data_IF_356932391019
#
_entry.id   IF_356932391019
#
_cell.length_a   1.000
_cell.length_b   1.000
_cell.length_c   1.000
_cell.angle_alpha   90.00
_cell.angle_beta   90.00
_cell.angle_gamma   90.00
#
_symmetry.space_group_name_H-M   'P 1'
#
loop_
_entity.id
_entity.type
_entity.pdbx_description
1 polymer ?
#
# COMPACT_ATOMS: atom_id res chain seq x y z
N UNK A 1 0.06 -18.62 -76.23
CA UNK A 1 -0.55 -18.06 -76.22
C UNK A 1 -1.78 -18.24 -74.85
N UNK A 2 -1.26 -17.72 -73.77
CA UNK A 2 -2.69 -17.50 -72.69
C UNK A 2 -2.10 -17.46 -71.53
N UNK A 3 -2.51 -15.65 -71.28
CA UNK A 3 -2.17 -14.44 -70.55
C UNK A 3 -2.24 -14.71 -68.99
N UNK A 4 -1.53 -14.26 -68.40
CA UNK A 4 -1.29 -13.82 -66.84
C UNK A 4 -2.67 -12.98 -66.53
N UNK A 5 -3.69 -12.91 -65.11
CA UNK A 5 -4.17 -11.72 -64.67
C UNK A 5 -3.62 -11.96 -63.28
N UNK A 6 -2.88 -11.75 -62.71
CA UNK A 6 -2.23 -11.46 -61.45
C UNK A 6 -3.86 -10.47 -61.04
N UNK A 7 -4.37 -10.78 -59.73
CA UNK A 7 -5.13 -10.05 -59.02
C UNK A 7 -4.58 -9.14 -57.75
N UNK A 8 -4.40 -8.18 -57.46
CA UNK A 8 -3.53 -7.78 -56.46
C UNK A 8 -4.11 -8.09 -55.13
N UNK A 9 -3.29 -8.47 -54.41
CA UNK A 9 -4.43 -8.72 -52.42
C UNK A 9 -3.66 -7.64 -51.51
N UNK A 10 -3.05 -5.99 -52.46
CA UNK A 10 -2.86 -4.82 -51.53
C UNK A 10 -3.97 -3.93 -50.47
N UNK A 11 -5.42 -4.17 -51.16
CA UNK A 11 -6.08 -3.37 -50.96
C UNK A 11 -7.24 -4.23 -49.73
N UNK A 12 -6.89 -5.21 -48.92
CA UNK A 12 -7.58 -5.58 -47.78
C UNK A 12 -6.86 -4.90 -46.48
N UNK A 13 -5.28 -5.07 -46.64
CA UNK A 13 -4.76 -4.40 -45.37
C UNK A 13 -5.40 -3.10 -44.45
N UNK A 14 -5.74 -2.19 -45.57
CA UNK A 14 -5.88 -0.64 -45.50
C UNK A 14 -7.15 -0.74 -44.47
N UNK A 15 -8.38 -1.37 -44.74
CA UNK A 15 -9.48 -1.74 -44.10
C UNK A 15 -9.61 -1.76 -43.03
N UNK A 16 -8.86 -3.04 -42.78
CA UNK A 16 -8.11 -3.40 -41.18
C UNK A 16 -7.68 -2.98 -39.97
N UNK A 17 -6.88 -2.05 -40.64
CA UNK A 17 -6.27 -1.11 -39.91
C UNK A 17 -6.53 -0.38 -39.23
N UNK A 18 -7.91 0.44 -39.98
CA UNK A 18 -8.21 1.74 -39.50
C UNK A 18 -9.59 1.12 -38.59
N UNK A 19 -10.13 -0.25 -38.74
CA UNK A 19 -10.91 -0.76 -37.25
C UNK A 19 -10.10 -1.20 -35.94
N UNK A 20 -8.97 -1.76 -36.06
CA UNK A 20 -7.89 -2.23 -34.96
C UNK A 20 -7.34 -0.48 -34.39
N UNK A 21 -7.65 0.69 -35.21
CA UNK A 21 -7.39 2.22 -34.62
C UNK A 21 -8.11 2.23 -33.79
N UNK A 22 -9.71 1.59 -34.42
CA UNK A 22 -10.76 2.62 -33.25
C UNK A 22 -11.08 1.48 -32.13
N UNK A 23 -10.45 0.40 -32.09
CA UNK A 23 -10.23 -0.26 -30.64
C UNK A 23 -9.24 0.43 -29.27
N UNK A 24 -8.18 0.97 -30.01
CA UNK A 24 -7.22 1.78 -29.52
C UNK A 24 -7.49 2.74 -28.34
N UNK A 25 -9.18 3.16 -28.33
CA UNK A 25 -9.48 4.25 -27.53
C UNK A 25 -10.04 4.17 -26.43
N UNK A 26 -10.48 2.45 -26.31
CA UNK A 26 -11.17 2.01 -25.05
C UNK A 26 -10.24 2.06 -23.69
N UNK A 27 -9.98 3.56 -23.41
CA UNK A 27 -10.19 3.81 -21.98
C UNK A 27 -9.42 2.95 -21.12
N UNK A 28 -7.85 3.20 -21.31
CA UNK A 28 -7.10 3.29 -20.22
C UNK A 28 -7.46 4.49 -19.01
N UNK A 29 -8.31 4.13 -18.61
CA UNK A 29 -8.00 4.88 -17.04
C UNK A 29 -7.30 3.88 -16.07
N UNK A 30 -6.17 4.64 -16.17
CA UNK A 30 -5.24 4.20 -15.43
C UNK A 30 -6.15 4.75 -13.96
N UNK A 31 -5.90 3.75 -12.93
CA UNK A 31 -6.47 4.52 -11.35
C UNK A 31 -5.05 5.24 -10.86
N UNK A 32 -5.14 6.32 -11.61
CA UNK A 32 -4.12 7.19 -11.08
C UNK A 32 -4.37 7.44 -9.54
N UNK A 33 -3.37 7.18 -8.53
CA UNK A 33 -3.62 7.62 -7.21
C UNK A 33 -3.19 8.17 -7.02
N UNK A 34 -3.80 9.31 -6.07
CA UNK A 34 -3.41 11.04 -5.80
C UNK A 34 -2.47 10.54 -4.29
N UNK A 35 -1.92 11.47 -4.13
CA UNK A 35 -1.44 11.77 -2.76
C UNK A 35 -1.54 12.72 -1.98
N UNK A 36 -2.15 12.67 -0.91
CA UNK A 36 -2.14 13.92 0.24
C UNK A 36 -0.55 14.13 0.93
N UNK A 37 -0.05 15.38 0.54
CA UNK A 37 1.32 15.22 1.13
C UNK A 37 1.37 15.72 2.24
N UNK A 38 0.41 16.88 2.12
CA UNK A 38 1.00 18.35 3.20
C UNK A 38 -0.94 18.43 3.69
N UNK A 39 -1.12 19.07 5.22
CA UNK A 39 -1.93 19.37 5.49
C UNK A 39 -1.55 20.61 6.85
N UNK A 40 -2.36 21.88 6.51
CA UNK A 40 -1.70 23.00 6.72
C UNK A 40 -2.94 24.00 7.39
N UNK A 41 -2.83 24.06 8.95
CA UNK A 41 -3.62 25.10 9.64
C UNK A 41 -3.17 26.02 9.83
N UNK A 42 -3.98 27.39 8.82
CA UNK A 42 -3.70 28.84 8.86
C UNK A 42 -4.73 29.40 9.85
N UNK A 43 -4.12 30.07 10.95
CA UNK A 43 -4.72 31.07 11.62
C UNK A 43 -4.82 32.58 11.43
N UNK A 44 -5.41 33.46 10.58
CA UNK A 44 -5.50 34.99 10.43
C UNK A 44 -6.48 35.94 11.44
N UNK A 45 -6.37 37.14 11.21
CA UNK A 45 -7.23 37.95 11.88
C UNK A 45 -8.70 37.60 11.26
N UNK A 46 -9.23 37.09 9.94
CA UNK A 46 -10.13 37.39 9.23
C UNK A 46 -10.62 36.00 9.22
N UNK A 47 -10.03 34.72 9.17
CA UNK A 47 -10.38 33.75 9.13
C UNK A 47 -9.06 32.32 9.77
N UNK A 48 -10.11 31.43 10.02
CA UNK A 48 -9.29 30.03 10.20
C UNK A 48 -9.24 29.32 8.79
N UNK A 49 -8.56 28.76 8.26
CA UNK A 49 -8.37 27.44 7.34
C UNK A 49 -7.23 26.64 7.23
N UNK A 50 -7.57 25.66 6.36
CA UNK A 50 -7.27 24.23 7.00
C UNK A 50 -7.36 23.91 5.29
N UNK A 51 -5.59 23.82 4.92
CA UNK A 51 -5.26 23.48 3.64
C UNK A 51 -4.86 21.86 3.35
N UNK A 52 -5.57 21.38 2.74
CA UNK A 52 -4.67 20.20 1.95
C UNK A 52 -4.17 20.04 0.65
N UNK A 53 -2.77 19.46 0.92
CA UNK A 53 -2.07 19.80 -0.28
C UNK A 53 -1.78 18.18 -0.75
N UNK A 54 -2.22 18.42 -2.58
CA UNK A 54 -2.84 17.10 -3.31
C UNK A 54 -1.65 17.27 -4.25
N UNK A 55 -1.07 15.63 -4.51
CA UNK A 55 -0.29 15.55 -5.49
C UNK A 55 -0.81 16.02 -7.22
N UNK A 56 -2.22 15.93 -7.31
CA UNK A 56 -3.02 16.26 -8.06
C UNK A 56 -4.58 16.69 -7.82
N UNK A 57 -5.60 16.82 -9.03
CA UNK A 57 -6.42 17.99 -8.73
C UNK A 57 -7.38 16.48 -8.52
N UNK A 58 -8.05 16.33 -7.22
CA UNK A 58 -8.80 14.78 -7.30
C UNK A 58 -10.58 15.31 -6.68
N UNK A 59 -10.88 14.86 -7.26
CA UNK A 59 -12.73 14.65 -6.37
C UNK A 59 -12.87 14.73 -4.96
N UNK A 60 -13.33 14.79 -4.50
CA UNK A 60 -13.94 14.52 -2.80
C UNK A 60 -15.33 14.35 -2.99
N UNK A 61 -15.58 13.64 -1.56
CA UNK A 61 -17.02 13.47 -1.10
C UNK A 61 -17.09 14.49 -0.06
N UNK A 62 -17.64 15.69 0.52
CA UNK A 62 -18.27 15.73 2.01
C UNK A 62 -19.37 15.22 2.61
N UNK A 63 -19.22 15.05 3.35
CA UNK A 63 -20.14 14.55 4.65
C UNK A 63 -19.99 15.39 6.14
N UNK A 64 -20.96 15.46 7.09
CA UNK A 64 -21.14 15.86 8.22
C UNK A 64 -21.57 14.55 8.94
N UNK A 65 -20.89 14.74 10.45
CA UNK A 65 -21.87 14.27 11.81
C UNK A 65 -22.43 14.84 12.77
N UNK A 66 -23.31 14.77 13.08
CA UNK A 66 -24.21 15.94 13.85
C UNK A 66 -23.30 15.29 15.09
N UNK A 67 -23.00 16.40 15.99
CA UNK A 67 -22.65 16.20 17.53
C UNK A 67 -23.85 14.89 18.41
N UNK A 68 -23.05 14.73 19.55
CA UNK A 68 -23.55 14.20 20.16
C UNK A 68 -23.10 13.74 21.80
N UNK A 69 -23.19 13.53 22.91
CA UNK A 69 -23.38 13.52 24.26
C UNK A 69 -21.38 13.71 23.99
N UNK A 70 -21.33 12.64 23.35
CA UNK A 70 -19.51 11.83 22.99
C UNK A 70 -19.01 12.75 21.97
N UNK A 71 -19.62 13.01 21.17
CA UNK A 71 -18.85 13.15 19.88
C UNK A 71 -19.12 14.47 19.30
N UNK A 72 -17.93 16.19 18.93
CA UNK A 72 -18.38 16.73 18.33
C UNK A 72 -18.79 16.73 17.32
N UNK A 73 -19.59 18.04 16.46
CA UNK A 73 -19.87 17.98 15.19
C UNK A 73 -18.29 17.78 14.09
N UNK A 74 -18.55 16.56 13.52
CA UNK A 74 -17.73 16.51 12.29
C UNK A 74 -18.16 16.49 10.89
N UNK A 75 -17.04 17.76 9.98
CA UNK A 75 -17.17 16.98 8.69
C UNK A 75 -15.92 16.41 8.40
N UNK A 76 -16.67 15.32 7.06
CA UNK A 76 -15.20 14.80 6.55
C UNK A 76 -15.39 14.91 4.97
N UNK A 77 -14.14 14.49 4.57
CA UNK A 77 -13.61 14.57 3.11
C UNK A 77 -13.50 13.20 2.67
N UNK A 78 -13.42 12.94 1.90
CA UNK A 78 -13.48 11.31 1.26
C UNK A 78 -12.58 11.63 0.12
N UNK A 79 -11.36 11.72 -0.01
CA UNK A 79 -10.34 11.66 -1.13
C UNK A 79 -10.37 10.30 -1.92
N UNK A 80 -11.01 9.96 -2.78
CA UNK A 80 -11.13 8.74 -3.81
C UNK A 80 -9.93 8.97 -4.41
N UNK A 81 -9.30 7.05 -4.54
CA UNK A 81 -8.17 7.56 -5.47
C UNK A 81 -7.13 7.79 -4.66
N UNK A 82 -7.05 8.25 -3.24
CA UNK A 82 -5.87 8.82 -2.62
C UNK A 82 -5.05 8.32 -1.59
N UNK A 83 -4.15 8.10 -1.40
CA UNK A 83 -3.76 8.01 -0.51
C UNK A 83 -2.79 9.00 0.18
N UNK A 84 -2.94 8.67 1.99
CA UNK A 84 -2.23 9.71 2.58
C UNK A 84 -0.57 9.60 2.79
N UNK A 85 -0.10 10.48 3.32
CA UNK A 85 1.53 10.49 3.39
C UNK A 85 2.21 10.01 4.31
N UNK A 86 2.77 8.91 4.78
CA UNK A 86 3.09 9.32 5.93
C UNK A 86 4.37 10.49 6.78
N UNK A 87 4.34 11.39 6.17
CA UNK A 87 4.97 12.64 6.44
C UNK A 87 3.45 13.54 7.21
N UNK A 88 2.11 13.32 6.69
CA UNK A 88 1.24 14.29 7.46
C UNK A 88 0.78 13.90 8.77
N UNK A 89 0.73 14.50 9.51
CA UNK A 89 0.25 14.27 10.72
C UNK A 89 -1.19 14.07 10.87
N UNK A 90 -1.01 12.96 11.50
CA UNK A 90 -2.64 12.27 11.85
C UNK A 90 -3.50 13.25 12.43
N UNK A 91 -2.85 14.04 13.64
CA UNK A 91 -3.97 15.32 13.83
C UNK A 91 -3.08 16.53 14.21
N UNK A 92 -3.55 17.16 13.64
CA UNK A 92 -3.62 18.99 14.05
C UNK A 92 -4.46 19.31 15.02
N UNK A 93 -3.58 19.69 16.11
CA UNK A 93 -4.75 20.79 17.24
C UNK A 93 -4.58 21.94 16.34
N UNK A 94 -5.80 22.28 16.56
CA UNK A 94 -6.14 23.65 16.30
C UNK A 94 -6.53 24.69 17.40
N UNK A 95 -5.78 25.90 17.63
CA UNK A 95 -6.20 27.30 18.77
C UNK A 95 -7.20 27.83 18.34
N UNK A 96 -8.25 27.38 17.82
CA UNK A 96 -9.53 28.41 17.41
C UNK A 96 -10.21 28.48 17.69
N UNK A 97 -11.74 29.06 18.12
CA UNK A 97 -12.64 29.06 18.65
C UNK A 97 -13.64 28.08 17.74
N UNK A 98 -13.33 27.86 16.88
CA UNK A 98 -14.24 27.35 15.74
C UNK A 98 -14.07 25.82 15.51
N UNK A 99 -12.56 25.29 15.32
CA UNK A 99 -12.40 23.91 15.31
C UNK A 99 -11.69 23.63 16.22
N UNK A 100 -11.83 22.53 16.57
CA UNK A 100 -11.00 21.75 17.62
C UNK A 100 -9.91 20.76 16.84
N UNK A 101 -9.66 20.11 16.12
CA UNK A 101 -8.64 19.53 15.59
C UNK A 101 -8.87 19.23 13.96
N UNK A 102 -7.80 19.12 13.56
CA UNK A 102 -7.87 18.45 12.11
C UNK A 102 -7.63 16.98 11.99
N UNK A 103 -7.90 16.02 11.79
CA UNK A 103 -7.37 14.45 11.84
C UNK A 103 -7.58 14.19 10.00
N UNK A 104 -6.58 13.20 10.26
CA UNK A 104 -6.49 12.87 8.65
C UNK A 104 -6.15 11.27 8.77
N UNK A 105 -6.53 10.22 7.87
CA UNK A 105 -6.40 8.93 8.07
C UNK A 105 -6.47 8.41 6.84
N UNK A 106 -6.23 7.14 6.27
CA UNK A 106 -6.53 6.40 5.48
C UNK A 106 -7.38 5.08 6.08
N UNK A 107 -8.84 5.97 5.16
CA UNK A 107 -9.78 5.39 5.78
C UNK A 107 -10.10 3.74 4.86
N UNK A 108 -9.61 3.40 3.74
CA UNK A 108 -9.41 1.73 3.04
C UNK A 108 -8.39 2.33 2.16
N UNK A 109 -7.90 0.93 1.60
CA UNK A 109 -7.20 1.31 0.51
C UNK A 109 -6.57 2.21 -0.57
N UNK A 110 -8.08 2.61 -0.89
CA UNK A 110 -8.08 3.95 -2.22
C UNK A 110 -8.82 5.28 -1.39
N UNK A 111 -9.28 5.05 -0.46
CA UNK A 111 -9.59 6.61 0.21
C UNK A 111 -8.68 7.05 1.62
N UNK A 112 -8.89 8.43 1.24
CA UNK A 112 -7.87 9.00 2.63
C UNK A 112 -9.02 9.96 2.66
N UNK A 113 -9.18 10.19 4.08
CA UNK A 113 -10.04 10.70 4.79
C UNK A 113 -9.60 11.82 6.07
N UNK A 114 -10.16 13.55 5.36
CA UNK A 114 -9.86 14.20 6.08
C UNK A 114 -11.04 14.51 7.29
N UNK A 115 -10.81 14.67 8.21
CA UNK A 115 -11.94 15.03 9.45
C UNK A 115 -11.24 16.35 10.17
N UNK A 116 -12.56 17.37 10.22
CA UNK A 116 -12.77 18.36 11.07
C UNK A 116 -13.36 18.44 12.25
N UNK A 117 -13.07 18.15 13.53
CA UNK A 117 -14.15 18.37 14.46
C UNK A 117 -14.15 19.80 14.79
N UNK A 118 -15.49 19.97 15.25
CA UNK A 118 -15.78 21.45 15.63
C UNK A 118 -16.61 21.53 16.95
N UNK A 119 -16.32 23.12 17.68
CA UNK A 119 -16.87 23.23 18.68
C UNK A 119 -18.88 23.54 18.69
N UNK A 120 -19.37 23.36 17.83
CA UNK A 120 -20.63 24.02 16.95
C UNK A 120 -21.05 23.83 15.26
N UNK A 121 -22.31 23.31 15.41
CA UNK A 121 -22.55 23.10 14.14
C UNK A 121 -22.06 24.07 13.25
N UNK A 122 -21.22 23.98 12.22
CA UNK A 122 -20.38 24.84 11.05
C UNK A 122 -20.85 23.89 9.76
N UNK A 123 -20.82 24.89 8.83
CA UNK A 123 -21.17 24.93 7.20
C UNK A 123 -19.56 25.39 6.19
N UNK A 124 -18.70 24.46 6.60
CA UNK A 124 -17.86 25.11 6.00
C UNK A 124 -17.40 25.53 4.65
N UNK A 125 -17.26 26.76 4.16
CA UNK A 125 -16.63 27.05 2.57
C UNK A 125 -15.53 26.20 2.23
N UNK A 126 -15.86 25.70 0.83
CA UNK A 126 -14.20 24.46 0.38
C UNK A 126 -14.27 25.30 -1.01
N UNK A 127 -12.69 25.18 -1.48
CA UNK A 127 -12.32 25.85 -2.43
C UNK A 127 -11.37 24.80 -2.47
N UNK A 128 -11.16 24.61 -4.04
CA UNK A 128 -10.42 23.70 -4.67
C UNK A 128 -9.66 24.23 -6.06
N UNK A 129 -8.43 24.30 -5.97
CA UNK A 129 -6.84 25.06 -6.51
C UNK A 129 -6.28 24.02 -7.49
N UNK A 130 -5.56 24.29 -8.86
CA UNK A 130 -5.42 23.45 -9.80
C UNK A 130 -3.18 24.14 -9.35
N UNK A 131 -3.27 24.86 -8.76
CA UNK A 131 -1.56 24.78 -9.06
C UNK A 131 -1.66 26.33 -7.70
N UNK A 132 -0.39 25.25 -6.35
CA UNK A 132 -0.13 24.15 -6.45
C UNK A 132 -1.14 23.52 -6.30
N UNK A 133 -1.80 21.85 -6.45
CA UNK A 133 -3.32 21.21 -6.29
C UNK A 133 -3.72 21.25 -4.90
N UNK A 134 -4.86 21.64 -4.47
CA UNK A 134 -4.53 21.59 -2.98
C UNK A 134 -6.27 22.69 -3.05
N UNK A 135 -6.84 21.71 -1.36
CA UNK A 135 -8.32 22.30 -1.14
C UNK A 135 -8.18 22.39 0.14
N UNK A 136 -9.05 23.76 0.20
CA UNK A 136 -9.03 24.96 1.46
C UNK A 136 -10.42 25.29 2.32
N UNK A 137 -10.28 24.76 3.35
CA UNK A 137 -11.55 25.23 4.31
C UNK A 137 -11.83 26.42 4.79
N UNK A 138 -12.05 27.03 4.26
CA UNK A 138 -12.46 28.11 5.31
C UNK A 138 -13.54 28.20 6.22
N UNK A 139 -13.09 28.44 7.61
CA UNK A 139 -13.10 28.28 8.72
C UNK A 139 -13.90 29.50 9.43
N UNK A 140 -15.25 30.13 9.46
CA UNK A 140 -15.20 31.70 9.96
C UNK A 140 -16.42 32.29 9.26
N UNK A 141 -16.72 32.22 8.38
CA UNK A 141 -18.49 33.17 7.95
C UNK A 141 -19.67 32.22 8.09
N UNK A 142 -19.68 31.03 8.66
CA UNK A 142 -21.05 30.04 8.25
C UNK A 142 -21.12 29.54 9.36
N UNK A 143 -21.19 30.01 10.94
CA UNK A 143 -21.95 29.46 11.83
C UNK A 143 -23.44 29.73 11.20
N UNK A 144 -23.89 28.15 11.50
CA UNK A 144 -25.29 27.88 11.87
C UNK A 144 -25.97 28.58 13.06
N UNK A 145 -26.87 29.63 13.09
CA UNK A 145 -27.44 29.71 14.24
C UNK A 145 -28.77 28.76 14.93
N UNK A 146 -28.24 28.53 15.80
CA UNK A 146 -28.99 27.52 16.41
C UNK A 146 -28.70 25.91 16.70
N UNK A 147 -28.04 25.56 18.00
CA UNK A 147 -29.16 25.24 18.84
C UNK A 147 -28.06 25.34 20.33
N UNK A 148 -28.22 26.36 21.15
CA UNK A 148 -27.73 26.61 22.47
C UNK A 148 -28.26 25.55 23.51
N UNK A 149 -27.48 24.37 24.24
CA UNK A 149 -27.64 23.78 25.23
C UNK A 149 -26.18 22.95 25.44
N UNK A 150 -25.34 22.85 26.80
CA UNK A 150 -24.76 23.97 27.79
C UNK A 150 -23.90 24.41 28.38
N UNK A 151 -23.38 25.32 28.65
CA UNK A 151 -21.72 25.33 29.48
C UNK A 151 -21.76 24.95 30.92
N UNK A 152 -21.18 23.68 30.63
CA UNK A 152 -20.86 23.36 31.96
C UNK A 152 -18.73 23.89 32.29
N UNK A 153 -19.14 25.17 33.16
CA UNK A 153 -17.61 25.26 33.75
C UNK A 153 -18.29 24.81 35.39
N UNK A 154 -16.95 24.48 35.83
CA UNK A 154 -16.54 24.37 37.32
C UNK A 154 -14.83 23.39 37.10
N UNK A 155 -14.02 23.90 37.39
CA UNK A 155 -13.33 24.99 38.34
C UNK A 155 -11.86 24.79 38.72
N UNK A 156 -11.44 26.04 39.07
CA UNK A 156 -9.73 26.09 39.06
C UNK A 156 -9.22 24.95 40.48
N UNK A 157 -7.79 24.01 40.31
CA UNK A 157 -7.02 24.23 41.37
C UNK A 157 -5.85 24.02 41.06
N UNK A 158 -5.08 25.07 41.61
CA UNK A 158 -3.60 25.03 41.55
C UNK A 158 -3.13 24.44 42.85
N UNK A 159 -1.76 24.20 42.93
CA UNK A 159 -0.65 23.86 43.94
C UNK A 159 -0.15 22.57 44.51
N UNK A 160 0.79 22.01 43.87
CA UNK A 160 2.09 23.00 44.04
C UNK A 160 2.86 22.46 44.92
N UNK A 161 4.44 21.86 44.59
CA UNK A 161 5.74 21.73 45.13
C UNK A 161 6.73 21.03 44.58
N UNK A 162 7.95 21.73 43.98
CA UNK A 162 9.37 21.57 44.30
C UNK A 162 9.85 20.67 45.31
N UNK A 163 10.57 20.08 45.53
CA UNK A 163 11.99 20.00 44.63
C UNK A 163 12.42 18.80 45.43
N UNK A 164 13.44 18.09 44.89
CA UNK A 164 14.86 17.87 45.17
C UNK A 164 15.44 16.44 44.39
N UNK A 165 16.86 16.70 43.85
CA UNK A 165 18.06 16.28 44.02
C UNK A 165 18.16 14.85 44.79
N UNK A 166 19.02 13.76 44.01
CA UNK A 166 20.07 13.34 44.22
C UNK A 166 20.27 12.01 43.59
N UNK A 167 22.06 12.35 43.58
CA UNK A 167 23.19 11.82 42.60
C UNK A 167 23.73 10.55 43.33
N UNK A 168 23.68 9.30 42.18
CA UNK A 168 25.01 8.30 42.93
C UNK A 168 25.21 7.69 41.40
N UNK A 169 26.33 8.00 40.94
CA UNK A 169 27.04 7.29 40.33
C UNK A 169 27.43 5.77 40.60
N UNK A 170 27.29 5.06 39.14
CA UNK A 170 28.16 3.83 38.75
C UNK A 170 27.82 3.48 37.40
N UNK A 171 29.12 2.74 37.29
CA UNK A 171 30.31 2.90 36.61
C UNK A 171 30.93 1.76 35.46
N UNK A 172 31.49 2.04 34.65
CA UNK A 172 32.13 1.58 33.26
C UNK A 172 32.30 0.44 33.35
N UNK A 173 31.68 -0.03 32.17
CA UNK A 173 32.85 -1.20 31.53
C UNK A 173 32.57 -0.89 29.97
N UNK A 174 33.88 -0.76 29.57
CA UNK A 174 34.28 -0.80 28.22
C UNK A 174 34.84 -2.39 27.82
N UNK A 175 34.31 -3.46 26.96
CA UNK A 175 35.03 -4.72 26.53
C UNK A 175 35.05 -4.13 24.70
N UNK A 176 36.31 -3.78 24.64
CA UNK A 176 36.91 -4.22 23.24
C UNK A 176 36.18 -5.85 22.47
N UNK A 177 36.53 -6.05 21.78
CA UNK A 177 36.20 -7.38 21.12
C UNK A 177 37.27 -7.20 19.72
N UNK A 178 38.00 -7.70 19.63
CA UNK A 178 39.41 -7.69 18.56
C UNK A 178 38.27 -8.02 17.26
N UNK A 179 38.57 -7.53 16.40
CA UNK A 179 38.17 -7.19 14.64
C UNK A 179 39.27 -8.59 13.96
N UNK A 180 39.39 -9.68 14.11
CA UNK A 180 40.05 -10.55 13.23
C UNK A 180 39.63 -10.15 11.39
N UNK A 181 40.91 -9.61 11.14
CA UNK A 181 40.57 -9.30 9.82
C UNK A 181 40.74 -10.77 8.78
N UNK A 182 39.93 -11.39 8.22
CA UNK A 182 39.77 -12.30 7.36
C UNK A 182 39.60 -11.96 6.15
N UNK A 183 40.65 -11.43 5.18
CA UNK A 183 40.54 -10.90 3.43
C UNK A 183 39.75 -12.54 3.05
N UNK A 184 38.54 -11.67 2.44
CA UNK A 184 37.37 -12.57 1.16
C UNK A 184 37.50 -11.46 0.43
N UNK A 185 37.96 -11.90 -1.03
CA UNK A 185 37.23 -11.66 -2.57
C UNK A 185 36.61 -10.76 -2.50
N UNK A 186 36.16 -9.74 -2.72
CA UNK A 186 34.72 -9.15 -3.19
C UNK A 186 34.56 -9.69 -4.84
N UNK A 187 34.12 -11.24 -5.44
CA UNK A 187 33.21 -10.91 -6.16
C UNK A 187 31.78 -9.66 -5.50
N UNK A 188 31.93 -8.97 -6.30
CA UNK A 188 30.58 -7.93 -6.02
C UNK A 188 29.18 -8.68 -6.75
N UNK A 189 28.76 -9.18 -6.14
CA UNK A 189 27.39 -9.95 -6.68
C UNK A 189 26.76 -8.52 -6.30
N UNK A 190 25.84 -7.93 -7.41
CA UNK A 190 25.04 -6.93 -7.55
C UNK A 190 23.96 -7.40 -6.21
N UNK A 191 23.80 -6.53 -5.16
CA UNK A 191 22.87 -7.53 -4.18
C UNK A 191 21.75 -7.20 -4.85
N UNK A 192 20.72 -7.93 -5.31
CA UNK A 192 19.06 -8.05 -6.01
C UNK A 192 18.71 -7.22 -4.70
N UNK A 193 17.51 -6.48 -4.90
CA UNK A 193 16.92 -5.59 -3.71
C UNK A 193 16.15 -7.16 -3.55
N UNK A 194 16.14 -6.75 -2.12
CA UNK A 194 15.48 -7.73 -1.22
C UNK A 194 13.68 -7.91 -1.54
N UNK A 195 13.73 -8.98 -2.40
CA UNK A 195 11.80 -8.98 -2.41
C UNK A 195 11.54 -10.23 -1.85
N UNK A 196 10.25 -9.95 -0.93
CA UNK A 196 9.97 -10.56 0.06
C UNK A 196 9.03 -11.48 -0.45
N UNK A 197 8.61 -11.47 -1.90
CA UNK A 197 8.15 -12.20 -2.32
C UNK A 197 9.00 -13.32 -3.57
N UNK A 198 9.66 -13.12 -3.71
CA UNK A 198 10.96 -13.86 -4.25
C UNK A 198 10.58 -15.42 -3.74
N UNK A 199 10.48 -16.48 -4.58
CA UNK A 199 10.31 -17.83 -4.06
C UNK A 199 11.38 -18.15 -3.73
N UNK A 200 10.67 -19.63 -2.96
CA UNK A 200 11.87 -19.97 -1.72
C UNK A 200 12.81 -20.49 -2.46
N UNK A 201 14.07 -20.44 -1.68
CA UNK A 201 15.59 -21.47 -2.17
C UNK A 201 14.86 -23.10 -1.96
N UNK A 202 15.78 -23.72 -2.86
CA UNK A 202 15.19 -25.28 -2.92
C UNK A 202 16.24 -26.12 -3.08
N UNK A 203 17.17 -25.55 -1.96
CA UNK A 203 18.29 -26.79 -2.09
C UNK A 203 17.98 -27.77 -1.59
N UNK A 204 17.41 -28.98 -1.31
CA UNK A 204 17.08 -29.75 -1.22
C UNK A 204 16.67 -30.99 -2.26
N UNK A 205 17.85 -31.72 -2.71
CA UNK A 205 17.60 -32.57 -3.76
C UNK A 205 17.36 -34.04 -3.67
N UNK A 206 15.85 -34.49 -4.33
CA UNK A 206 15.65 -35.90 -4.23
C UNK A 206 16.16 -36.47 -5.72
N UNK A 207 17.36 -37.13 -5.62
CA UNK A 207 17.61 -37.32 -7.06
C UNK A 207 17.67 -36.63 -8.05
N UNK A 208 17.32 -36.54 -9.28
CA UNK A 208 17.80 -35.64 -10.19
C UNK A 208 16.80 -34.76 -10.65
N UNK A 209 15.52 -34.97 -10.37
CA UNK A 209 13.74 -34.63 -10.40
C UNK A 209 13.25 -34.03 -10.39
N UNK A 210 13.83 -34.28 -8.42
CA UNK A 210 12.60 -33.35 -7.29
C UNK A 210 13.71 -32.48 -6.35
N UNK A 211 13.31 -31.30 -6.68
CA UNK A 211 13.72 -30.72 -5.62
C UNK A 211 12.61 -29.19 -4.73
N UNK A 212 13.54 -29.75 -2.78
CA UNK A 212 12.35 -28.84 -2.15
C UNK A 212 13.10 -27.83 -1.63
N UNK A 213 11.79 -26.91 -1.07
CA UNK A 213 12.55 -25.54 0.02
C UNK A 213 11.57 -24.92 0.55
N UNK A 214 12.12 -24.11 1.82
CA UNK A 214 11.09 -23.53 2.47
C UNK A 214 11.84 -22.28 2.89
N UNK A 215 11.06 -20.89 3.31
CA UNK A 215 11.22 -19.86 3.62
C UNK A 215 10.72 -19.58 4.83
N UNK A 216 11.24 -18.75 5.77
CA UNK A 216 10.65 -18.89 7.12
C UNK A 216 10.76 -16.89 7.05
N UNK A 217 9.69 -16.05 6.90
CA UNK A 217 9.74 -14.96 7.30
C UNK A 217 9.24 -14.53 8.74
N UNK A 218 10.34 -13.89 10.25
CA UNK A 218 9.05 -13.64 11.16
C UNK A 218 9.34 -12.02 10.95
N UNK A 219 8.69 -11.36 11.82
CA UNK A 219 8.12 -10.04 11.52
C UNK A 219 8.10 -9.66 12.95
N UNK A 220 8.39 -8.38 14.00
CA UNK A 220 7.85 -7.97 14.98
C UNK A 220 7.71 -6.63 14.85
N UNK A 221 6.38 -6.17 14.80
CA UNK A 221 5.95 -4.79 14.22
C UNK A 221 5.47 -3.98 15.30
N UNK A 222 5.90 -3.53 15.89
CA UNK A 222 5.31 -2.15 17.55
C UNK A 222 4.42 -1.04 16.46
N UNK A 223 3.18 -1.02 16.85
CA UNK A 223 2.53 0.41 15.97
C UNK A 223 1.89 0.88 17.56
N UNK A 224 1.77 2.06 17.43
CA UNK A 224 1.00 3.11 18.10
C UNK A 224 -0.26 3.00 17.40
N UNK A 225 -1.52 2.59 17.88
CA UNK A 225 -2.54 2.51 17.32
C UNK A 225 -3.42 3.93 17.20
N UNK A 226 -2.72 4.72 16.29
CA UNK A 226 -3.52 5.38 15.59
C UNK A 226 -4.52 5.91 14.54
N UNK A 227 -4.77 4.78 14.42
CA UNK A 227 -5.88 4.43 12.82
C UNK A 227 -6.71 5.16 13.21
N UNK A 228 -7.41 5.11 14.57
CA UNK A 228 -8.79 5.19 14.87
C UNK A 228 -9.34 6.67 15.23
N UNK A 229 -8.21 7.58 15.20
CA UNK A 229 -8.45 8.81 15.28
C UNK A 229 -8.87 9.27 16.16
N UNK A 230 -9.14 8.40 17.31
CA UNK A 230 -9.52 8.91 18.95
C UNK A 230 -8.45 9.01 19.73
N UNK A 231 -8.28 9.68 21.10
CA UNK A 231 -7.85 10.40 21.81
C UNK A 231 -7.10 9.66 22.40
N UNK A 232 -7.71 8.37 22.83
CA UNK A 232 -6.92 7.53 24.14
C UNK A 232 -5.85 6.84 24.05
N UNK A 233 -4.82 7.50 24.76
CA UNK A 233 -3.58 7.72 25.22
C UNK A 233 -3.52 5.98 25.47
N UNK A 234 -3.35 4.76 25.09
CA UNK A 234 -3.39 3.76 25.41
C UNK A 234 -2.79 3.03 24.31
N UNK A 235 -3.00 2.92 23.21
CA UNK A 235 -3.31 1.55 22.62
C UNK A 235 -2.09 1.37 21.28
N UNK A 236 -0.76 0.91 22.43
CA UNK A 236 -0.01 0.54 21.56
C UNK A 236 0.24 -0.87 21.46
N UNK A 237 -0.05 -1.11 19.83
CA UNK A 237 -0.11 -2.28 19.55
C UNK A 237 1.09 -3.18 18.98
N UNK A 238 1.50 -4.04 19.53
CA UNK A 238 2.59 -5.14 19.24
C UNK A 238 1.88 -6.43 18.56
N UNK A 239 2.26 -6.76 17.21
CA UNK A 239 2.59 -7.39 16.45
C UNK A 239 3.41 -8.80 15.90
N UNK A 240 3.43 -10.03 16.38
CA UNK A 240 4.44 -10.65 15.54
C UNK A 240 3.47 -11.74 14.60
N UNK A 241 3.79 -11.35 13.57
CA UNK A 241 3.66 -12.04 12.17
C UNK A 241 4.82 -13.57 11.95
N UNK A 242 4.28 -14.65 11.90
CA UNK A 242 5.38 -15.32 11.48
C UNK A 242 4.85 -16.21 9.88
N UNK A 243 5.66 -16.39 9.23
CA UNK A 243 5.26 -16.63 7.51
C UNK A 243 6.13 -17.88 7.43
N UNK A 244 5.65 -19.03 6.86
CA UNK A 244 5.90 -20.10 6.06
C UNK A 244 5.69 -20.58 4.75
N UNK A 245 6.59 -20.30 3.84
CA UNK A 245 6.57 -20.62 2.87
C UNK A 245 7.07 -22.23 2.36
N UNK A 246 6.66 -23.30 1.77
CA UNK A 246 6.94 -24.27 1.22
C UNK A 246 6.48 -24.64 0.20
N UNK A 247 7.78 -25.01 -0.75
CA UNK A 247 7.67 -25.08 -2.22
C UNK A 247 8.73 -26.45 -2.71
N UNK A 248 7.96 -27.06 -4.30
CA UNK A 248 8.77 -28.27 -4.78
C UNK A 248 8.61 -27.57 -5.82
N UNK A 249 9.41 -28.25 -6.82
CA UNK A 249 9.84 -28.48 -8.01
C UNK A 249 10.43 -29.86 -8.50
N UNK A 250 9.47 -30.16 -9.89
CA UNK A 250 9.41 -31.67 -10.20
C UNK A 250 9.59 -30.96 -11.90
N UNK A 251 10.64 -32.13 -12.18
CA UNK A 251 11.53 -31.77 -13.78
C UNK A 251 11.26 -33.10 -13.81
N UNK A 252 9.99 -33.93 -14.39
CA UNK A 252 9.95 -35.20 -15.25
C UNK A 252 10.81 -35.33 -16.18
N UNK A 253 11.00 -34.19 -17.47
CA UNK A 253 11.64 -34.37 -18.44
C UNK A 253 12.50 -32.94 -18.20
N UNK A 254 13.48 -32.32 -19.37
CA UNK A 254 14.36 -31.84 -19.47
C UNK A 254 13.71 -30.35 -19.37
N UNK A 255 12.87 -30.50 -20.68
CA UNK A 255 11.85 -29.07 -20.97
C UNK A 255 10.73 -29.06 -20.19
N UNK A 256 10.43 -30.23 -19.33
CA UNK A 256 9.18 -29.62 -18.31
C UNK A 256 9.45 -29.10 -17.09
N UNK A 257 8.80 -28.74 -16.55
CA UNK A 257 8.77 -27.98 -14.88
C UNK A 257 7.43 -28.16 -14.21
N UNK A 258 7.26 -28.57 -13.05
CA UNK A 258 6.47 -28.84 -12.35
C UNK A 258 6.21 -28.06 -11.14
N UNK A 259 6.02 -26.84 -10.77
CA UNK A 259 6.04 -26.12 -9.51
C UNK A 259 5.09 -25.71 -8.49
N UNK A 260 5.05 -25.93 -7.50
CA UNK A 260 3.98 -25.61 -5.94
C UNK A 260 4.70 -24.52 -5.18
N UNK A 261 4.22 -24.03 -4.45
CA UNK A 261 4.26 -22.91 -3.12
C UNK A 261 3.01 -22.76 -2.63
N UNK A 262 2.96 -23.24 -1.37
CA UNK A 262 1.81 -23.24 -0.38
C UNK A 262 2.54 -21.97 0.50
N UNK A 263 1.89 -21.01 1.60
CA UNK A 263 2.12 -20.18 2.19
C UNK A 263 1.17 -20.30 3.72
N UNK A 264 1.68 -20.49 4.59
CA UNK A 264 1.02 -20.07 6.14
C UNK A 264 1.60 -18.92 6.92
N UNK A 265 0.59 -18.25 7.50
CA UNK A 265 1.16 -17.36 7.72
C UNK A 265 0.11 -16.86 9.79
N UNK A 266 0.84 -16.77 10.48
CA UNK A 266 0.36 -16.61 12.00
C UNK A 266 0.90 -15.45 12.25
N UNK A 267 -0.45 -14.65 12.88
CA UNK A 267 -0.58 -13.16 13.38
C UNK A 267 -0.90 -13.39 14.89
N UNK A 268 -0.03 -13.02 15.66
CA UNK A 268 0.01 -13.00 17.16
C UNK A 268 -0.10 -11.41 17.31
N UNK A 269 -1.15 -11.35 18.58
CA UNK A 269 -1.07 -9.84 19.43
C UNK A 269 -0.50 -10.07 20.68
N UNK A 270 0.65 -9.44 20.91
CA UNK A 270 1.47 -9.82 22.01
C UNK A 270 1.18 -8.37 22.69
N UNK A 271 1.12 -7.19 22.30
CA UNK A 271 0.50 -6.22 23.79
C UNK A 271 -0.81 -5.76 22.78
N UNK A 272 -1.83 -5.35 23.38
CA UNK A 272 -3.23 -4.76 23.47
C UNK A 272 -3.67 -4.60 24.54
N UNK A 273 -3.85 -2.77 25.06
CA UNK A 273 -4.67 -2.18 25.93
C UNK A 273 -5.83 -2.65 25.95
N UNK A 274 -6.78 -2.82 24.57
CA UNK A 274 -7.72 -3.17 24.08
C UNK A 274 -8.27 -4.38 24.80
N UNK A 275 -7.61 -5.37 24.72
CA UNK A 275 -7.73 -6.60 25.41
C UNK A 275 -8.39 -7.82 24.43
N UNK A 276 -8.52 -6.97 22.68
CA UNK A 276 -8.31 -8.13 21.94
C UNK A 276 -7.77 -9.16 21.52
N UNK A 277 -8.36 -10.47 21.94
CA UNK A 277 -7.63 -11.93 21.78
C UNK A 277 -7.59 -11.67 19.64
N UNK A 278 -7.15 -10.92 18.91
CA UNK A 278 -7.61 -12.18 17.41
C UNK A 278 -6.29 -12.46 16.99
N UNK A 279 -6.11 -13.87 17.47
CA UNK A 279 -4.86 -15.17 16.65
C UNK A 279 -5.44 -15.18 15.08
N UNK A 280 -4.77 -15.10 14.27
CA UNK A 280 -4.92 -14.56 13.08
C UNK A 280 -3.96 -16.09 12.39
N UNK A 281 -4.55 -17.16 11.66
CA UNK A 281 -3.94 -18.57 10.85
C UNK A 281 -4.18 -18.17 9.36
N UNK A 282 -3.66 -18.18 8.32
CA UNK A 282 -4.07 -18.13 7.15
C UNK A 282 -3.11 -18.80 6.37
N UNK A 283 -3.89 -19.82 5.53
CA UNK A 283 -3.04 -20.61 4.48
C UNK A 283 -3.45 -20.48 3.00
N UNK A 284 -2.53 -20.14 1.88
CA UNK A 284 -2.73 -19.86 0.78
C UNK A 284 -2.03 -20.17 -0.26
N UNK A 285 -2.31 -20.97 -1.54
CA UNK A 285 -1.38 -21.33 -2.42
C UNK A 285 -1.19 -20.35 -2.91
N UNK A 286 0.03 -19.98 -2.89
CA UNK A 286 0.68 -18.66 -3.76
C UNK A 286 0.98 -19.22 -5.31
N UNK A 287 1.32 -20.39 -5.44
CA UNK A 287 2.43 -20.56 -6.75
C UNK A 287 1.92 -22.18 -7.28
N UNK A 288 1.29 -22.54 -8.60
CA UNK A 288 1.47 -23.56 -9.00
C UNK A 288 1.03 -23.48 -10.56
N UNK A 289 2.21 -24.01 -11.22
CA UNK A 289 2.45 -23.90 -12.68
C UNK A 289 2.97 -25.10 -13.12
N UNK A 290 2.81 -25.58 -14.43
CA UNK A 290 3.87 -26.64 -15.46
C UNK A 290 4.19 -25.30 -16.20
N UNK A 291 5.86 -25.40 -16.34
CA UNK A 291 6.34 -24.76 -17.29
C UNK A 291 6.79 -25.60 -18.80
N UNK A 292 6.80 -25.11 -19.71
CA UNK A 292 7.38 -26.35 -20.77
C UNK A 292 8.40 -25.15 -21.47
N UNK A 293 9.53 -25.54 -21.31
CA UNK A 293 10.67 -25.04 -21.99
C UNK A 293 10.69 -25.25 -23.73
N UNK A 294 11.40 -24.25 -24.41
CA UNK A 294 11.42 -24.88 -25.75
C UNK A 294 10.08 -25.19 -26.51
N UNK A 295 9.34 -24.96 -26.22
CA UNK A 295 7.47 -25.23 -26.88
C UNK A 295 7.89 -25.03 -28.34
N UNK A 296 7.84 -26.34 -29.11
CA UNK A 296 7.76 -26.24 -30.34
C UNK A 296 9.04 -25.85 -31.09
N UNK A 297 9.72 -25.13 -30.46
CA UNK A 297 10.73 -23.94 -31.53
C UNK A 297 11.63 -23.69 -30.12
N UNK A 298 12.77 -23.72 -30.06
CA UNK A 298 13.76 -23.05 -29.39
C UNK A 298 13.50 -21.51 -29.18
N UNK A 299 13.49 -20.96 -27.37
CA UNK A 299 13.40 -20.33 -26.92
C UNK A 299 11.83 -19.69 -26.31
N UNK A 300 11.19 -20.60 -27.04
CA UNK A 300 9.76 -20.43 -27.26
C UNK A 300 9.09 -21.40 -25.94
N UNK A 301 8.91 -20.61 -24.96
CA UNK A 301 8.55 -21.00 -23.73
C UNK A 301 6.81 -21.23 -23.39
N UNK A 302 5.67 -22.40 -23.00
CA UNK A 302 4.74 -22.11 -22.70
C UNK A 302 4.55 -22.33 -20.95
N UNK A 303 4.18 -21.71 -20.49
CA UNK A 303 3.65 -21.56 -18.94
C UNK A 303 2.05 -21.40 -18.63
N UNK A 304 1.71 -22.53 -17.92
CA UNK A 304 0.04 -22.70 -17.39
C UNK A 304 0.39 -22.67 -15.80
N UNK A 305 -1.01 -22.18 -15.53
CA UNK A 305 -1.30 -22.17 -13.95
C UNK A 305 -1.21 -20.68 -13.20
N UNK A 306 -1.15 -20.90 -11.48
CA UNK A 306 -0.41 -20.03 -10.47
C UNK A 306 0.68 -19.18 -10.85
N UNK A 307 1.16 -17.92 -11.22
CA UNK A 307 2.48 -17.80 -11.45
C UNK A 307 2.66 -16.49 -10.88
N UNK A 308 3.89 -16.07 -10.88
CA UNK A 308 3.75 -14.48 -10.05
C UNK A 308 3.90 -14.06 -11.33
N UNK A 309 3.43 -12.71 -11.95
CA UNK A 309 3.67 -11.60 -13.27
C UNK A 309 4.26 -10.57 -12.25
N UNK A 310 5.35 -10.41 -12.98
CA UNK A 310 5.91 -8.97 -12.45
C UNK A 310 6.10 -7.82 -13.71
N UNK A 311 5.98 -7.19 -13.88
CA UNK A 311 6.39 -6.07 -14.74
C UNK A 311 7.32 -5.14 -14.25
N UNK A 312 9.03 -5.30 -14.59
CA UNK A 312 9.63 -4.66 -14.58
C UNK A 312 10.05 -3.37 -13.98
N UNK A 313 8.90 -2.42 -14.12
CA UNK A 313 8.20 -0.95 -13.71
C UNK A 313 7.31 -1.02 -12.70
N UNK A 314 6.69 -2.18 -12.65
CA UNK A 314 5.67 -2.82 -11.78
C UNK A 314 4.38 -1.75 -11.75
N UNK A 315 4.22 -1.19 -13.00
CA UNK A 315 3.50 -0.49 -13.31
C UNK A 315 2.26 -1.09 -13.49
N UNK A 316 2.24 -2.34 -14.49
CA UNK A 316 1.13 -3.04 -14.78
C UNK A 316 0.51 -4.40 -14.10
N UNK A 317 1.68 -4.89 -13.48
CA UNK A 317 1.65 -6.40 -12.26
C UNK A 317 2.57 -6.44 -11.97
N UNK A 318 2.10 -6.22 -10.17
CA UNK A 318 3.25 -7.39 -9.35
C UNK A 318 2.47 -8.15 -8.53
N UNK A 319 1.76 -9.66 -9.06
CA UNK A 319 0.72 -10.42 -8.35
C UNK A 319 0.86 -11.77 -8.64
N UNK A 320 0.40 -12.70 -8.24
CA UNK A 320 0.58 -14.03 -8.47
C UNK A 320 -1.05 -14.34 -9.07
N UNK A 321 -1.08 -14.54 -10.31
CA UNK A 321 -2.28 -14.67 -11.02
C UNK A 321 -2.15 -16.30 -11.76
N UNK A 322 -3.70 -16.41 -12.17
CA UNK A 322 -3.76 -18.07 -13.20
C UNK A 322 -3.34 -17.12 -14.36
N UNK A 323 -2.55 -17.60 -14.60
CA UNK A 323 -2.46 -17.45 -16.36
C UNK A 323 -1.84 -18.47 -16.91
N UNK A 324 -2.51 -18.31 -18.69
CA UNK A 324 -2.04 -18.38 -19.45
C UNK A 324 -0.67 -17.49 -20.21
N UNK A 325 0.56 -18.43 -20.35
CA UNK A 325 2.02 -17.60 -20.87
C UNK A 325 2.59 -17.57 -21.66
N UNK A 326 3.17 -17.51 -23.17
CA UNK A 326 4.09 -17.64 -23.75
C UNK A 326 4.82 -17.12 -24.02
N UNK A 327 6.15 -17.03 -23.93
CA UNK A 327 7.11 -15.76 -24.33
C UNK A 327 8.55 -16.70 -24.95
N UNK A 328 8.54 -15.31 -26.00
CA UNK A 328 10.12 -15.77 -26.34
C UNK A 328 11.56 -15.21 -26.46
N UNK A 329 12.33 -15.50 -25.75
CA UNK A 329 13.46 -14.78 -24.91
C UNK A 329 14.51 -14.79 -25.63
N UNK A 330 14.97 -14.65 -27.18
CA UNK A 330 16.28 -14.43 -27.77
C UNK A 330 17.01 -13.36 -26.73
N UNK A 331 18.63 -13.68 -26.90
CA UNK A 331 19.70 -12.55 -26.50
C UNK A 331 19.33 -11.00 -26.91
N UNK A 332 18.56 -10.79 -28.49
CA UNK A 332 18.41 -9.30 -29.16
C UNK A 332 16.70 -8.89 -28.58
N UNK A 333 16.06 -9.74 -28.45
CA UNK A 333 14.77 -9.65 -28.35
C UNK A 333 13.50 -10.41 -27.65
N UNK A 334 12.99 -9.76 -26.69
CA UNK A 334 11.76 -10.50 -26.30
C UNK A 334 10.41 -10.50 -26.26
N UNK A 335 9.78 -11.64 -26.21
CA UNK A 335 7.88 -11.22 -26.68
C UNK A 335 7.56 -12.03 -25.84
N UNK A 336 6.28 -11.44 -24.84
CA UNK A 336 5.72 -12.22 -23.64
C UNK A 336 4.32 -11.88 -24.10
N UNK A 337 3.53 -12.90 -24.06
CA UNK A 337 2.24 -12.84 -24.37
C UNK A 337 1.63 -13.70 -22.99
N UNK A 338 0.81 -12.79 -22.30
CA UNK A 338 -0.31 -13.46 -21.20
C UNK A 338 -1.29 -13.03 -20.98
N UNK A 339 -2.82 -14.17 -20.75
CA UNK A 339 -4.11 -13.88 -20.68
C UNK A 339 -4.39 -14.63 -18.85
N UNK A 340 -4.45 -13.35 -18.42
CA UNK A 340 -4.30 -14.20 -17.22
C UNK A 340 -5.56 -13.56 -15.96
N UNK A 341 -6.00 -14.47 -14.90
CA UNK A 341 -7.01 -13.85 -13.83
C UNK A 341 -7.15 -14.41 -12.61
N UNK A 342 -7.61 -13.84 -11.78
CA UNK A 342 -7.64 -14.19 -10.29
C UNK A 342 -9.19 -15.30 -10.14
N UNK A 343 -8.61 -16.74 -10.48
CA UNK A 343 -9.37 -17.84 -10.03
C UNK A 343 -9.78 -18.36 -8.12
N UNK A 344 -8.99 -18.28 -7.79
CA UNK A 344 -8.54 -18.91 -6.39
C UNK A 344 -8.00 -17.31 -5.59
N UNK A 345 -9.05 -17.21 -4.46
CA UNK A 345 -8.89 -16.54 -3.23
C UNK A 345 -8.06 -17.43 -2.25
#
# INVERSE_FOLDING_TARGET
MNMMRSISVQNYYIVFLVQVLFFTICTYADEQKYVIYDITHIHDEASDKVIIFLSHKTDYDINTIPADKNNPYKVYLDFKYTLLSKEVPRTIDIDSDNVLRVRSGQFNRNTARVVLDFYDIYKPQIAAYNDPPRVVLYLGENKLAGHLSDKHSIGDHEKGHQNDQNIVALSNENKNMDIVEGETSNEEKEEEPFDPDARPPLPIKIGDKISLGSKINLSLDTRDNSEDLDDDSGDTLSRFESQLSVAGLINPYPSIDIYGEGRFSHLEILEDELNIDDDKSDAVLRRAYLHWRDFLVPHFDFQVGRQRIKDDREWIFDDNLDAFRIFYKPVRFSFDFSVSSILID
#
